data_IF_796703951069
#
_entry.id   IF_796703951069
#
_cell.length_a   1.000
_cell.length_b   1.000
_cell.length_c   1.000
_cell.angle_alpha   90.00
_cell.angle_beta   90.00
_cell.angle_gamma   90.00
#
_symmetry.space_group_name_H-M   'P 1'
#
loop_
_entity.id
_entity.type
_entity.pdbx_description
1 polymer ?
#
# COMPACT_ATOMS: atom_id res chain seq x y z
N UNK A 1 4.34 -17.68 -5.87
CA UNK A 1 3.68 -16.70 -6.95
C UNK A 1 1.80 -17.63 -7.39
N UNK A 2 2.17 -18.55 -7.25
CA UNK A 2 0.73 -19.55 -7.40
C UNK A 2 -0.28 -18.72 -6.45
N UNK A 3 -0.08 -18.65 -4.87
CA UNK A 3 -0.19 -18.23 -3.99
C UNK A 3 -0.91 -17.29 -4.21
N UNK A 4 0.24 -16.38 -3.94
CA UNK A 4 0.18 -14.70 -4.18
C UNK A 4 -1.02 -14.11 -5.37
N UNK A 5 -0.60 -15.04 -6.78
CA UNK A 5 -1.86 -15.12 -7.79
C UNK A 5 -3.45 -15.17 -7.89
N UNK A 6 -3.28 -15.95 -6.80
CA UNK A 6 -4.33 -16.93 -6.02
C UNK A 6 -5.32 -15.72 -5.20
N UNK A 7 -4.36 -15.38 -4.22
CA UNK A 7 -4.85 -14.12 -3.39
C UNK A 7 -5.02 -12.72 -4.06
N UNK A 8 -4.67 -12.67 -4.93
CA UNK A 8 -5.33 -11.17 -6.47
C UNK A 8 -6.30 -11.47 -6.49
N UNK A 9 -6.44 -12.88 -7.43
CA UNK A 9 -7.21 -13.20 -8.12
C UNK A 9 -8.71 -13.05 -7.25
N UNK A 10 -8.60 -13.76 -6.08
CA UNK A 10 -9.78 -13.64 -4.64
C UNK A 10 -10.31 -11.89 -4.38
N UNK A 11 -8.91 -10.99 -4.13
CA UNK A 11 -9.11 -9.95 -3.57
C UNK A 11 -9.75 -8.86 -4.62
N UNK A 12 -9.38 -9.07 -6.12
CA UNK A 12 -10.08 -8.36 -7.12
C UNK A 12 -11.29 -9.03 -7.07
N UNK A 13 -11.77 -10.18 -7.44
CA UNK A 13 -13.06 -11.23 -7.25
C UNK A 13 -14.09 -10.08 -6.12
N UNK A 14 -13.89 -10.37 -4.82
CA UNK A 14 -14.54 -9.96 -3.91
C UNK A 14 -14.21 -8.60 -3.87
N UNK A 15 -14.12 -7.07 -4.81
CA UNK A 15 -13.99 -6.04 -4.60
C UNK A 15 -15.69 -5.62 -5.42
N UNK A 16 -16.84 -6.02 -4.76
CA UNK A 16 -18.41 -6.30 -5.20
C UNK A 16 -19.03 -4.86 -5.47
N UNK A 17 -17.68 -3.82 -4.95
CA UNK A 17 -18.47 -2.30 -5.47
C UNK A 17 -16.53 -1.43 -5.11
N UNK A 18 -16.27 -1.59 -5.78
CA UNK A 18 -15.02 -0.68 -6.45
C UNK A 18 -14.93 0.54 -6.96
N UNK A 19 -16.16 1.05 -6.88
CA UNK A 19 -16.86 2.09 -7.72
C UNK A 19 -16.15 2.57 -9.27
N UNK A 20 -15.78 1.15 -10.10
CA UNK A 20 -14.86 1.33 -11.39
C UNK A 20 -15.19 2.62 -12.56
N UNK A 21 -16.71 2.73 -12.57
CA UNK A 21 -17.01 3.94 -13.24
C UNK A 21 -16.93 5.68 -12.64
N UNK A 22 -16.37 5.33 -10.97
CA UNK A 22 -16.31 6.85 -10.93
C UNK A 22 -15.09 7.52 -11.13
N UNK A 23 -15.94 9.24 -10.99
CA UNK A 23 -14.64 10.26 -11.22
C UNK A 23 -13.67 10.06 -9.70
N UNK A 24 -12.65 10.88 -10.24
CA UNK A 24 -11.88 11.50 -8.86
C UNK A 24 -11.77 11.48 -7.79
N UNK A 25 -13.10 12.56 -7.96
CA UNK A 25 -14.02 13.42 -7.12
C UNK A 25 -14.82 12.43 -6.11
N UNK A 26 -15.47 11.68 -6.79
CA UNK A 26 -16.03 10.87 -6.18
C UNK A 26 -15.42 9.44 -5.18
N UNK A 27 -13.82 9.31 -5.88
CA UNK A 27 -13.30 8.47 -4.39
C UNK A 27 -12.43 9.40 -3.60
N UNK A 28 -12.57 10.22 -3.50
CA UNK A 28 -12.06 10.99 -2.34
C UNK A 28 -12.64 12.57 -1.82
N UNK A 29 -13.92 12.31 -1.99
CA UNK A 29 -14.91 13.44 -1.44
C UNK A 29 -16.02 12.16 -0.86
N UNK A 30 -16.22 12.81 0.13
CA UNK A 30 -17.40 12.09 1.28
C UNK A 30 -18.47 13.29 1.80
N UNK A 31 -19.62 12.91 2.25
CA UNK A 31 -20.75 13.95 2.37
C UNK A 31 -20.83 13.27 4.19
N UNK A 32 -20.16 12.81 4.42
CA UNK A 32 -20.03 12.53 5.46
C UNK A 32 -18.96 11.70 6.42
N UNK A 33 -18.89 11.52 7.83
CA UNK A 33 -17.79 10.57 8.64
C UNK A 33 -17.55 8.69 7.91
N UNK A 34 -19.15 8.71 7.83
CA UNK A 34 -19.55 6.64 7.78
C UNK A 34 -19.05 7.02 5.68
N UNK A 35 -19.21 7.40 4.88
CA UNK A 35 -19.34 7.71 3.66
C UNK A 35 -17.11 7.78 3.30
N UNK A 36 -16.88 8.61 4.38
CA UNK A 36 -15.41 8.51 4.20
C UNK A 36 -14.83 7.60 4.75
N UNK A 37 -15.23 6.69 5.77
CA UNK A 37 -14.62 5.69 6.08
C UNK A 37 -15.21 4.35 4.96
N UNK A 38 -16.42 4.42 4.20
CA UNK A 38 -16.48 3.66 3.01
C UNK A 38 -15.15 3.76 1.80
N UNK A 39 -15.22 5.17 1.87
CA UNK A 39 -13.85 5.44 0.42
C UNK A 39 -12.33 4.76 1.24
N UNK A 40 -12.04 4.89 2.46
CA UNK A 40 -10.61 4.52 3.26
C UNK A 40 -10.63 2.97 3.31
N UNK A 41 -11.69 2.29 3.26
CA UNK A 41 -11.76 0.61 3.29
C UNK A 41 -12.26 -0.12 2.00
N UNK A 42 -13.39 0.71 1.53
CA UNK A 42 -13.77 -0.03 0.81
C UNK A 42 -14.03 0.50 -1.06
N UNK A 43 -14.26 1.38 -1.28
CA UNK A 43 -14.34 1.98 -2.24
C UNK A 43 -13.69 3.56 -2.91
N UNK A 44 -12.53 3.77 -2.17
CA UNK A 44 -11.70 4.94 -2.66
C UNK A 44 -10.90 4.77 -3.41
N UNK A 45 -9.71 5.29 -3.13
CA UNK A 45 -8.52 4.94 -4.31
C UNK A 45 -7.78 4.02 -3.71
N UNK A 46 -7.83 3.62 -2.36
CA UNK A 46 -7.54 2.25 -1.82
C UNK A 46 -7.89 1.52 -1.02
N UNK A 47 -8.97 0.84 -1.70
CA UNK A 47 -9.74 -0.37 -1.14
C UNK A 47 -9.30 -1.56 -0.60
N UNK A 48 -9.59 -1.72 0.42
CA UNK A 48 -8.89 -2.83 1.31
C UNK A 48 -8.34 -4.13 0.98
N UNK A 49 -9.41 -4.70 0.22
CA UNK A 49 -8.97 -6.61 -0.31
C UNK A 49 -8.24 -6.33 -1.52
N UNK A 50 -7.84 -5.36 -2.52
CA UNK A 50 -6.90 -5.30 -3.34
C UNK A 50 -5.62 -4.97 -2.68
N UNK A 51 -5.28 -4.30 -1.83
CA UNK A 51 -4.04 -4.04 -0.66
C UNK A 51 -3.91 -5.14 0.49
N UNK A 52 -5.11 -5.63 0.90
CA UNK A 52 -4.96 -7.20 1.70
C UNK A 52 -3.30 -7.88 0.91
N UNK A 53 -4.21 -8.14 -0.44
CA UNK A 53 -3.18 -9.33 -1.12
C UNK A 53 -1.42 -9.04 -1.01
N UNK A 54 -1.01 -7.47 -0.53
CA UNK A 54 0.09 -6.69 -0.66
C UNK A 54 0.39 -6.95 1.22
N UNK A 55 -0.37 -6.91 1.81
CA UNK A 55 -0.01 -7.19 3.58
C UNK A 55 0.12 -9.06 3.74
N UNK A 56 -0.28 -9.24 2.75
CA UNK A 56 0.05 -11.27 2.47
C UNK A 56 1.37 -11.31 2.31
N UNK A 57 1.50 -10.90 1.32
CA UNK A 57 2.93 -10.71 -0.13
C UNK A 57 4.00 -10.24 1.35
N UNK A 58 3.84 -9.23 2.42
CA UNK A 58 5.06 -8.47 3.16
C UNK A 58 5.04 -9.83 4.10
N UNK A 59 3.92 -10.39 4.89
CA UNK A 59 4.13 -11.35 5.98
C UNK A 59 4.86 -12.92 5.06
N UNK A 60 4.51 -13.00 4.13
CA UNK A 60 5.04 -13.83 3.17
C UNK A 60 6.57 -14.02 3.19
N UNK A 61 6.87 -12.59 2.90
CA UNK A 61 8.41 -12.09 2.07
C UNK A 61 9.30 -11.87 3.78
N UNK A 62 8.97 -11.65 5.06
CA UNK A 62 9.12 -11.68 6.19
C UNK A 62 10.48 -13.00 6.76
N UNK A 63 9.35 -14.30 6.43
CA UNK A 63 9.63 -15.61 7.05
C UNK A 63 10.46 -16.38 5.56
N UNK A 64 10.48 -15.53 4.38
CA UNK A 64 11.93 -15.75 3.36
C UNK A 64 13.18 -14.82 3.99
N UNK A 65 13.85 -15.65 4.58
CA UNK A 65 15.60 -15.27 4.44
C UNK A 65 16.34 -15.35 3.38
N UNK A 66 17.88 -14.95 3.75
CA UNK A 66 18.39 -15.04 2.15
C UNK A 66 18.42 -15.75 1.31
N UNK A 67 17.76 -16.95 0.97
CA UNK A 67 17.79 -17.67 0.43
C UNK A 67 16.62 -17.04 -0.97
N UNK A 68 15.99 -16.12 -1.20
CA UNK A 68 15.61 -15.82 -1.86
C UNK A 68 16.26 -15.42 -3.79
N UNK A 69 15.76 -15.89 -4.55
CA UNK A 69 16.66 -16.45 -5.61
C UNK A 69 16.29 -14.88 -6.91
N UNK A 70 17.03 -14.33 -6.83
CA UNK A 70 16.70 -12.89 -6.92
C UNK A 70 16.58 -13.01 -8.96
N UNK A 71 17.46 -13.75 -8.97
CA UNK A 71 16.99 -14.38 -10.56
C UNK A 71 15.65 -14.52 -11.24
N UNK A 72 15.07 -15.47 -10.75
CA UNK A 72 13.83 -15.64 -10.45
C UNK A 72 12.65 -14.41 -10.45
N UNK A 73 12.94 -13.54 -9.14
CA UNK A 73 11.85 -12.62 -9.28
C UNK A 73 12.35 -11.53 -10.33
N UNK A 74 13.05 -11.08 -10.77
CA UNK A 74 13.59 -10.33 -11.76
C UNK A 74 13.32 -11.35 -13.50
N UNK A 75 12.90 -12.38 -13.58
CA UNK A 75 12.75 -12.78 -14.21
C UNK A 75 10.95 -13.16 -14.59
N UNK A 76 9.96 -12.83 -13.37
CA UNK A 76 8.58 -12.87 -13.31
C UNK A 76 7.86 -11.57 -13.22
N UNK A 77 8.76 -10.57 -12.78
CA UNK A 77 8.60 -8.71 -12.55
C UNK A 77 8.88 -8.69 -14.35
N UNK A 78 9.26 -8.50 -15.01
CA UNK A 78 9.63 -8.44 -16.05
C UNK A 78 8.97 -8.78 -17.79
N UNK A 79 8.69 -9.91 -17.04
CA UNK A 79 7.78 -11.13 -18.09
C UNK A 79 6.40 -10.58 -17.83
N UNK A 80 6.06 -9.87 -16.40
CA UNK A 80 4.67 -10.06 -16.36
C UNK A 80 4.23 -8.58 -17.40
N UNK A 81 5.60 -7.36 -16.84
CA UNK A 81 5.74 -6.27 -17.67
C UNK A 81 5.69 -6.53 -19.32
N UNK A 82 6.11 -7.36 -19.83
CA UNK A 82 6.38 -7.45 -21.25
C UNK A 82 4.88 -7.99 -21.69
N UNK A 83 4.68 -8.98 -20.76
CA UNK A 83 2.97 -9.25 -21.24
C UNK A 83 1.78 -8.52 -20.96
N UNK A 84 1.73 -7.13 -20.21
CA UNK A 84 1.18 -6.39 -19.91
C UNK A 84 1.18 -5.54 -21.38
N UNK A 85 2.30 -5.20 -21.36
CA UNK A 85 2.60 -4.36 -22.66
C UNK A 85 1.80 -4.97 -24.16
N UNK A 86 2.41 -5.98 -23.96
CA UNK A 86 2.29 -6.79 -25.43
C UNK A 86 0.19 -7.07 -25.19
N UNK A 87 -0.33 -7.11 -24.10
CA UNK A 87 -2.64 -7.20 -24.24
C UNK A 87 -2.33 -5.98 -24.32
N UNK A 88 -1.47 -4.73 -23.81
CA UNK A 88 -2.08 -3.44 -24.53
C UNK A 88 -1.81 -3.13 -25.99
N UNK A 89 -1.00 -3.34 -26.16
CA UNK A 89 -0.59 -3.02 -28.15
C UNK A 89 -1.51 -4.15 -28.61
N UNK A 90 -2.13 -5.33 -28.26
CA UNK A 90 -2.96 -6.37 -29.31
C UNK A 90 -4.71 -5.70 -28.94
N UNK A 91 -5.12 -5.11 -28.28
CA UNK A 91 -6.25 -5.08 -27.18
C UNK A 91 -5.97 -3.12 -27.67
N UNK A 92 -5.39 -2.39 -28.40
CA UNK A 92 -5.10 -0.77 -28.52
C UNK A 92 -5.91 -0.43 -27.57
N UNK A 93 -5.78 -0.60 -26.13
CA UNK A 93 -6.00 -0.23 -25.26
C UNK A 93 -4.43 0.80 -24.52
N UNK A 94 -4.79 1.38 -23.31
CA UNK A 94 -3.92 2.15 -22.64
C UNK A 94 -3.16 1.37 -22.00
N UNK A 95 -1.42 1.63 -21.65
CA UNK A 95 -1.07 0.34 -21.07
C UNK A 95 -1.50 0.52 -19.39
N UNK A 96 -1.16 1.80 -18.98
CA UNK A 96 -1.73 2.10 -17.80
C UNK A 96 -2.32 3.68 -17.36
N UNK A 97 -3.46 3.22 -16.48
CA UNK A 97 -3.97 4.31 -16.13
C UNK A 97 -4.50 4.54 -15.09
N UNK A 98 -4.11 5.81 -14.23
CA UNK A 98 -4.62 5.73 -13.23
C UNK A 98 -6.02 5.02 -12.37
N UNK A 99 -6.65 5.92 -13.32
CA UNK A 99 -8.45 5.42 -13.86
C UNK A 99 -9.07 5.79 -15.12
N UNK A 100 -9.91 4.65 -15.05
CA UNK A 100 -10.24 4.27 -16.65
C UNK A 100 -9.75 3.41 -17.48
N UNK A 101 -9.91 3.20 -18.41
CA UNK A 101 -9.51 1.45 -19.15
C UNK A 101 -8.32 1.64 -19.57
N UNK A 102 -7.75 0.72 -18.82
CA UNK A 102 -6.53 0.10 -19.50
C UNK A 102 -6.15 -0.83 -18.94
N UNK A 103 -4.73 -1.55 -19.56
CA UNK A 103 -4.34 -2.89 -18.96
C UNK A 103 -3.49 -2.69 -17.79
N UNK A 104 -3.08 -1.50 -16.80
CA UNK A 104 -3.06 -1.45 -15.64
C UNK A 104 -3.86 -0.35 -14.94
N UNK A 105 -4.69 -0.79 -14.63
CA UNK A 105 -5.82 0.27 -13.81
C UNK A 105 -5.31 0.48 -12.50
N UNK A 106 -5.53 1.49 -11.83
CA UNK A 106 -4.88 1.94 -10.49
C UNK A 106 -5.81 1.67 -10.00
N UNK A 107 -7.25 2.70 -10.03
CA UNK A 107 -8.47 2.73 -9.27
C UNK A 107 -9.86 2.47 -10.10
N UNK A 108 -10.28 1.52 -9.86
CA UNK A 108 -9.25 0.89 -8.86
C UNK A 108 -8.92 -0.07 -9.09
N UNK A 109 -8.27 -0.81 -8.32
CA UNK A 109 -6.84 -1.56 -8.62
C UNK A 109 -7.35 -2.82 -9.56
N UNK A 110 -6.84 -2.87 -10.31
CA UNK A 110 -7.70 -4.08 -11.88
C UNK A 110 -6.27 -5.08 -11.07
N UNK A 111 -7.03 -6.26 -11.94
CA UNK A 111 -6.01 -7.81 -11.09
C UNK A 111 -4.63 -7.96 -11.49
N UNK A 112 -4.23 -7.44 -13.10
CA UNK A 112 -3.35 -7.23 -13.81
C UNK A 112 -2.13 -6.30 -13.01
N UNK A 113 -2.62 -4.74 -12.41
CA UNK A 113 -2.21 -3.82 -11.81
C UNK A 113 -1.12 -4.67 -10.39
N UNK A 114 -2.44 -5.43 -9.51
CA UNK A 114 -2.48 -5.86 -8.45
C UNK A 114 -1.62 -6.93 -8.56
N UNK A 115 -1.15 -8.06 -9.74
CA UNK A 115 -0.27 -9.13 -10.39
C UNK A 115 1.26 -8.51 -10.40
N UNK A 116 1.15 -7.17 -11.33
CA UNK A 116 2.37 -6.85 -11.92
C UNK A 116 2.97 -6.39 -10.51
N UNK A 117 2.56 -5.02 -10.20
CA UNK A 117 2.90 -4.32 -8.51
C UNK A 117 3.26 -5.20 -7.26
N UNK A 118 3.14 -6.90 -7.78
CA UNK A 118 3.10 -7.48 -6.38
C UNK A 118 4.69 -7.90 -6.70
N UNK A 119 4.86 -8.07 -7.96
CA UNK A 119 5.80 -9.05 -8.39
C UNK A 119 7.44 -7.95 -8.66
N UNK A 120 7.03 -7.11 -8.97
CA UNK A 120 7.65 -5.72 -8.43
C UNK A 120 8.37 -5.65 -7.12
N UNK A 121 7.33 -5.26 -6.18
CA UNK A 121 6.85 -5.73 -5.13
C UNK A 121 8.37 -6.57 -4.48
N UNK A 122 7.96 -8.13 -4.90
CA UNK A 122 9.05 -9.03 -4.78
C UNK A 122 10.08 -9.08 -5.22
N UNK A 123 10.82 -8.23 -6.44
CA UNK A 123 11.94 -7.68 -6.72
C UNK A 123 12.49 -7.14 -6.02
N UNK A 124 11.84 -5.65 -5.65
CA UNK A 124 12.62 -4.55 -5.02
C UNK A 124 12.54 -5.02 -3.37
N UNK A 125 12.26 -5.74 -2.72
CA UNK A 125 12.39 -6.85 -1.51
C UNK A 125 13.66 -7.48 -1.62
N UNK A 126 13.75 -8.34 -2.67
CA UNK A 126 15.22 -8.98 -2.92
C UNK A 126 16.43 -8.27 -3.33
N UNK A 127 16.22 -7.11 -3.74
CA UNK A 127 17.16 -5.90 -4.56
C UNK A 127 17.86 -5.61 -2.99
N UNK A 128 16.40 -5.07 -2.01
CA UNK A 128 16.77 -3.97 -0.92
C UNK A 128 17.29 -4.75 0.25
N UNK A 129 17.02 -6.26 0.35
CA UNK A 129 17.60 -7.44 0.93
C UNK A 129 19.28 -7.70 0.93
N UNK A 130 19.39 -7.80 -0.52
CA UNK A 130 20.97 -7.99 -1.06
C UNK A 130 21.37 -6.71 -0.57
N UNK A 131 20.93 -5.49 -0.33
CA UNK A 131 21.84 -4.01 -0.41
C UNK A 131 21.82 -3.65 0.73
N UNK A 132 20.97 -4.60 2.02
CA UNK A 132 21.17 -4.25 3.37
C UNK A 132 21.94 -3.70 4.06
N UNK A 133 23.31 -4.38 3.38
CA UNK A 133 24.44 -3.60 4.14
C UNK A 133 25.57 -2.37 3.76
N UNK A 134 24.84 -2.09 2.50
CA UNK A 134 25.63 -1.12 1.74
C UNK A 134 25.07 0.29 2.04
N UNK A 135 23.58 -0.44 1.93
CA UNK A 135 22.40 0.53 2.00
C UNK A 135 21.87 1.15 3.50
N UNK A 136 22.63 0.69 4.33
CA UNK A 136 21.88 0.07 6.19
C UNK A 136 21.73 2.04 6.26
N UNK A 137 22.91 2.46 6.35
CA UNK A 137 22.03 4.20 6.50
C UNK A 137 20.50 4.52 5.68
N UNK A 138 20.81 4.68 4.65
CA UNK A 138 19.64 4.99 3.75
C UNK A 138 18.36 4.47 4.37
N UNK A 139 18.58 2.93 5.06
CA UNK A 139 17.32 2.00 5.20
C UNK A 139 16.82 2.47 6.93
N UNK A 140 17.96 2.78 7.79
CA UNK A 140 17.98 3.42 9.13
C UNK A 140 16.83 4.89 9.22
N UNK A 141 17.41 5.60 7.75
CA UNK A 141 16.57 6.89 7.62
C UNK A 141 14.96 6.61 7.09
N UNK A 142 14.57 5.91 6.43
CA UNK A 142 13.01 5.19 6.00
C UNK A 142 12.50 4.48 6.96
N UNK A 143 13.46 3.82 7.68
CA UNK A 143 12.62 2.84 8.79
C UNK A 143 11.28 3.45 9.31
N UNK A 144 11.45 4.80 9.98
CA UNK A 144 10.06 5.49 10.51
C UNK A 144 9.19 5.34 9.87
N UNK A 145 8.96 5.46 8.61
CA UNK A 145 8.02 5.49 7.23
C UNK A 145 7.39 4.30 7.67
N UNK A 146 8.11 3.19 7.19
CA UNK A 146 7.66 1.90 8.00
C UNK A 146 6.63 1.62 8.38
N UNK A 147 7.56 2.12 9.87
CA UNK A 147 7.27 1.98 10.99
C UNK A 147 4.84 2.54 11.34
N UNK A 148 4.99 3.44 10.59
CA UNK A 148 4.13 4.48 10.65
C UNK A 148 3.35 4.17 9.32
N UNK A 149 2.86 2.82 8.62
CA UNK A 149 2.40 3.20 7.23
C UNK A 149 0.93 3.09 7.29
N UNK A 150 0.25 2.36 8.26
CA UNK A 150 -1.15 2.69 8.20
C UNK A 150 -1.52 4.20 8.54
N UNK A 151 -1.07 4.70 9.87
CA UNK A 151 -0.94 6.15 9.88
C UNK A 151 -1.00 7.24 9.09
N UNK A 152 0.45 7.12 8.36
CA UNK A 152 0.50 7.78 7.06
C UNK A 152 -0.04 7.67 6.46
N UNK A 153 -0.97 6.42 5.87
CA UNK A 153 -1.79 5.79 4.81
C UNK A 153 -3.40 6.30 5.37
N UNK A 154 -4.01 6.35 6.56
CA UNK A 154 -4.87 7.42 6.91
C UNK A 154 -5.01 8.94 6.64
N UNK A 155 -3.74 9.43 6.65
CA UNK A 155 -3.90 10.89 7.04
C UNK A 155 -3.60 11.48 5.82
N UNK A 156 -2.52 10.31 4.67
CA UNK A 156 -2.42 10.62 3.33
C UNK A 156 -4.17 10.72 2.55
N UNK A 157 -4.62 10.36 2.88
CA UNK A 157 -6.01 10.32 2.31
C UNK A 157 -6.96 11.58 2.53
N UNK A 158 -6.83 11.78 4.06
CA UNK A 158 -7.73 13.22 4.53
C UNK A 158 -7.05 14.35 3.71
N UNK A 159 -5.39 14.20 3.41
CA UNK A 159 -4.79 15.37 2.84
C UNK A 159 -5.44 15.39 1.19
N UNK A 160 -5.93 14.10 0.38
CA UNK A 160 -6.25 14.37 -0.45
C UNK A 160 -7.89 14.64 -0.76
N UNK A 161 -8.56 14.79 0.22
CA UNK A 161 -9.63 15.21 0.31
C UNK A 161 -9.73 16.37 0.42
N UNK A 162 -8.76 17.11 0.99
CA UNK A 162 -8.41 18.65 1.46
C UNK A 162 -7.96 19.15 0.11
N UNK A 163 -7.14 18.55 -0.94
CA UNK A 163 -6.73 18.71 -1.78
C UNK A 163 -7.68 18.80 -3.09
N UNK A 164 -8.92 17.71 -2.88
CA UNK A 164 -9.87 17.93 -4.17
C UNK A 164 -10.97 18.89 -3.62
N UNK A 165 -10.93 18.89 -2.24
CA UNK A 165 -12.32 20.39 -2.35
C UNK A 165 -11.98 21.59 -2.17
N UNK A 166 -10.32 21.84 -1.82
CA UNK A 166 -10.05 23.20 -1.39
C UNK A 166 -8.75 23.51 -2.44
N UNK A 167 -7.80 22.33 -3.09
CA UNK A 167 -7.13 22.51 -3.64
C UNK A 167 -7.11 23.56 -5.41
N UNK A 168 -6.21 23.22 -6.01
CA UNK A 168 -6.08 23.92 -7.30
C UNK A 168 -6.86 23.05 -8.34
N UNK A 169 -7.53 23.60 -9.24
CA UNK A 169 -7.99 22.65 -10.17
C UNK A 169 -7.81 21.65 -11.12
N UNK A 170 -6.63 22.78 -11.25
CA UNK A 170 -5.63 22.40 -12.68
C UNK A 170 -4.55 22.90 -12.18
N UNK A 171 -3.55 21.27 -12.66
CA UNK A 171 -2.21 21.88 -12.07
C UNK A 171 -1.65 21.33 -13.14
N UNK A 172 -0.31 22.35 -13.45
CA UNK A 172 0.33 21.58 -14.32
C UNK A 172 1.22 20.40 -14.45
N UNK A 173 1.32 19.52 -15.13
CA UNK A 173 2.32 18.31 -15.68
C UNK A 173 3.76 18.43 -14.10
N UNK A 174 4.27 20.14 -14.39
CA UNK A 174 5.74 20.24 -13.36
C UNK A 174 4.84 20.22 -11.81
N UNK A 175 4.07 21.01 -11.73
CA UNK A 175 3.45 21.06 -10.60
C UNK A 175 3.13 19.77 -9.81
N UNK A 176 2.36 19.37 -10.49
CA UNK A 176 1.60 17.87 -10.40
C UNK A 176 2.90 16.84 -9.70
N UNK A 177 3.85 16.68 -10.37
CA UNK A 177 5.00 16.12 -10.52
C UNK A 177 5.64 16.69 -8.96
N UNK A 178 6.23 17.67 -8.83
CA UNK A 178 6.72 18.88 -8.17
C UNK A 178 5.79 18.33 -6.45
N UNK A 179 4.20 18.62 -6.34
CA UNK A 179 3.94 18.34 -5.11
C UNK A 179 3.72 17.00 -4.78
N UNK A 180 3.51 16.09 -6.16
CA UNK A 180 3.50 14.35 -5.81
C UNK A 180 5.29 13.89 -5.46
N UNK A 181 6.42 14.40 -5.61
CA UNK A 181 7.75 14.15 -5.09
C UNK A 181 7.53 14.53 -3.67
N UNK A 182 7.38 15.94 -3.32
CA UNK A 182 7.67 16.47 -2.08
C UNK A 182 6.64 15.86 -1.20
N UNK A 183 5.38 15.49 -1.59
CA UNK A 183 4.17 14.77 -0.62
C UNK A 183 4.53 13.39 -0.54
N UNK A 184 5.41 13.18 -1.59
CA UNK A 184 5.95 11.36 -0.98
C UNK A 184 7.44 11.75 -0.26
N UNK A 185 8.10 12.52 -0.35
CA UNK A 185 9.19 12.61 0.80
C UNK A 185 9.41 13.54 2.39
N UNK A 186 8.19 14.14 1.70
CA UNK A 186 8.01 14.88 3.56
C UNK A 186 7.68 14.17 4.73
N UNK A 187 6.68 12.81 4.51
CA UNK A 187 6.59 11.76 5.32
C UNK A 187 8.05 11.45 6.20
N UNK A 188 9.45 10.96 5.60
CA UNK A 188 10.11 10.63 6.21
C UNK A 188 10.59 11.62 7.37
N UNK A 189 10.84 12.58 7.29
CA UNK A 189 11.30 13.65 8.53
C UNK A 189 10.26 13.78 9.26
N UNK A 190 8.71 13.85 8.70
CA UNK A 190 7.79 14.01 9.62
C UNK A 190 7.36 12.67 10.74
N UNK A 191 7.91 11.16 9.96
CA UNK A 191 7.99 10.00 10.88
C UNK A 191 9.25 9.92 11.84
N UNK A 192 10.40 10.62 11.57
CA UNK A 192 11.55 10.80 12.45
C UNK A 192 10.95 11.45 13.80
N UNK A 193 10.32 12.40 13.32
CA UNK A 193 9.64 13.36 14.51
C UNK A 193 8.66 12.97 15.16
N UNK A 194 7.62 12.41 15.15
CA UNK A 194 6.90 11.38 15.61
C UNK A 194 7.44 10.14 16.41
N UNK A 195 8.38 9.99 15.95
CA UNK A 195 9.06 8.76 16.66
C UNK A 195 9.81 9.25 17.45
N UNK A 196 10.56 10.09 17.58
CA UNK A 196 11.01 11.20 18.47
C UNK A 196 10.70 11.89 19.93
N UNK A 197 9.63 12.44 19.33
CA UNK A 197 8.33 13.25 20.33
C UNK A 197 7.02 12.11 20.68
N UNK A 198 6.47 11.81 20.07
CA UNK A 198 5.25 11.38 19.87
C UNK A 198 5.13 9.84 19.75
N UNK A 199 6.34 8.40 20.57
CA UNK A 199 6.01 7.12 19.17
C UNK A 199 4.55 6.56 19.70
N UNK A 200 3.88 7.64 20.92
CA UNK A 200 2.32 6.41 22.19
C UNK A 200 1.24 6.47 21.05
N UNK A 201 1.25 7.79 20.14
CA UNK A 201 0.59 8.01 19.32
C UNK A 201 0.53 7.42 17.87
N UNK A 202 0.16 6.56 17.55
CA UNK A 202 -0.22 5.83 16.29
C UNK A 202 -1.29 4.90 16.35
N UNK A 203 -1.71 4.86 14.64
CA UNK A 203 -3.00 4.00 14.97
C UNK A 203 -2.15 2.70 14.78
N UNK A 204 -1.07 2.25 14.64
CA UNK A 204 -0.30 1.28 14.55
C UNK A 204 0.19 0.48 15.96
N UNK A 205 -0.10 0.89 16.72
CA UNK A 205 -0.10 1.21 18.31
C UNK A 205 -1.56 0.83 18.43
N UNK A 206 -2.29 1.47 18.47
CA UNK A 206 -3.54 1.14 18.91
C UNK A 206 -4.08 -0.23 18.45
N UNK A 207 -3.50 -1.10 16.48
CA UNK A 207 -3.92 -1.86 16.42
C UNK A 207 -3.18 -2.97 16.87
N UNK A 208 -2.13 -2.96 17.55
CA UNK A 208 -1.12 -3.46 18.21
C UNK A 208 -2.17 -4.22 19.77
N UNK A 209 -2.63 -3.16 20.42
CA UNK A 209 -3.28 -3.15 21.99
C UNK A 209 -4.27 -3.88 21.70
N UNK A 210 -5.29 -3.52 19.99
CA UNK A 210 -6.70 -4.20 20.42
C UNK A 210 -6.38 -5.94 19.94
N UNK A 211 -5.06 -5.68 19.51
CA UNK A 211 -4.90 -7.51 18.88
C UNK A 211 -4.09 -8.34 19.64
N UNK A 212 -3.85 -7.60 21.03
CA UNK A 212 -2.88 -8.56 22.32
C UNK A 212 -4.21 -9.01 23.31
N UNK A 213 -4.68 -10.23 23.10
CA UNK A 213 -5.64 -10.38 24.58
C UNK A 213 -4.88 -10.27 25.66
N UNK A 214 -5.73 -9.55 26.83
CA UNK A 214 -5.06 -9.40 27.91
C UNK A 214 -5.49 -10.21 28.67
N UNK A 215 -4.43 -11.49 28.13
CA UNK A 215 -4.61 -12.60 28.90
C UNK A 215 -3.47 -12.93 29.95
N UNK A 216 -2.59 -11.98 30.10
CA UNK A 216 -1.59 -11.92 30.79
C UNK A 216 -1.49 -11.13 32.63
N UNK A 217 -2.48 -11.04 32.85
CA UNK A 217 -3.03 -10.53 34.38
C UNK A 217 -3.45 -11.10 35.17
N UNK A 218 -4.29 -12.61 34.87
CA UNK A 218 -4.59 -13.62 35.65
C UNK A 218 -3.89 -15.08 35.92
N UNK A 219 -3.09 -15.29 34.77
CA UNK A 219 -2.24 -16.00 35.65
C UNK A 219 -1.09 -16.17 36.30
N UNK A 220 -0.78 -15.08 36.94
CA UNK A 220 -0.04 -14.41 38.01
C UNK A 220 -0.40 -14.41 39.28
N UNK A 221 -2.13 -13.90 39.42
CA UNK A 221 -2.76 -13.89 40.19
C UNK A 221 -2.95 -15.49 40.64
N UNK A 222 -3.03 -16.79 40.53
CA UNK A 222 -3.81 -17.98 40.43
C UNK A 222 -2.22 -18.61 41.26
N UNK A 223 -1.13 -18.12 40.65
CA UNK A 223 0.28 -18.37 40.99
C UNK A 223 0.27 -18.04 42.97
N UNK A 224 -0.09 -16.77 43.14
CA UNK A 224 0.40 -16.62 44.48
C UNK A 224 -0.81 -17.41 45.52
N UNK A 225 -1.16 -17.99 45.31
CA UNK A 225 -2.04 -18.96 46.06
C UNK A 225 -2.13 -20.33 46.38
N UNK A 226 -0.71 -21.24 46.17
CA UNK A 226 -0.30 -22.20 45.84
C UNK A 226 0.60 -22.21 47.03
#
# INVERSE_FOLDING_TARGET
MLTFSLIVALSTLLSIDSGSSWSWDQRVLSSGPLEWFSRLLMNGTYPLLPWWAFFLAGGALSGIGHNGNLPRSSVVAVALLLVTLGMAMVSETQWALPNGDAILTFFPANFWFVLTAGAWSHLVWHSAFSLRHKARKLFAIIAPVGKLSLSIYVIHFAILRLLAEWGPKSLTISESFAITVLHSVIWIPLAILHQKRIPHLSLERLLVLISTPEHSKDETASSEQE
#
